data_IF_626312953027
#
_entry.id   IF_626312953027
#
_cell.length_a   1.000
_cell.length_b   1.000
_cell.length_c   1.000
_cell.angle_alpha   90.00
_cell.angle_beta   90.00
_cell.angle_gamma   90.00
#
_symmetry.space_group_name_H-M   'P 1'
#
loop_
_entity.id
_entity.type
_entity.pdbx_description
1 polymer ?
2 non-polymer ?
#
# COMPACT_ATOMS: atom_id res chain seq x y z
N UNK A 14 -19.58 36.63 7.82
CA UNK A 14 -19.00 35.35 7.41
C UNK A 14 -20.01 34.50 6.66
N UNK A 15 -21.22 35.05 6.46
CA UNK A 15 -22.25 34.36 5.70
C UNK A 15 -21.94 34.33 4.20
N UNK A 16 -21.11 35.26 3.71
CA UNK A 16 -20.84 35.42 2.29
C UNK A 16 -19.55 34.76 1.83
N UNK A 17 -18.60 34.50 2.73
CA UNK A 17 -17.27 34.06 2.32
C UNK A 17 -17.14 32.55 2.20
N UNK A 18 -17.95 31.78 2.95
CA UNK A 18 -18.00 30.33 2.72
C UNK A 18 -18.58 30.02 1.35
N UNK A 19 -19.69 30.62 0.90
CA UNK A 19 -20.07 30.46 -0.51
C UNK A 19 -19.01 30.98 -1.47
N UNK A 20 -18.26 32.00 -1.08
CA UNK A 20 -17.16 32.50 -1.91
C UNK A 20 -16.04 31.48 -2.01
N UNK A 21 -15.71 30.81 -0.90
CA UNK A 21 -14.64 29.81 -0.94
C UNK A 21 -15.05 28.57 -1.72
N UNK A 22 -16.30 28.13 -1.56
CA UNK A 22 -16.73 26.91 -2.23
C UNK A 22 -16.91 27.10 -3.73
N UNK A 23 -17.04 28.35 -4.19
CA UNK A 23 -17.26 28.61 -5.61
C UNK A 23 -15.99 28.79 -6.40
N UNK A 24 -14.85 29.03 -5.73
CA UNK A 24 -13.58 29.06 -6.44
C UNK A 24 -13.00 27.67 -6.56
N UNK A 25 -12.94 26.92 -5.45
CA UNK A 25 -12.41 25.56 -5.50
C UNK A 25 -13.14 24.73 -6.54
N UNK A 26 -14.47 24.78 -6.55
CA UNK A 26 -15.24 24.06 -7.55
C UNK A 26 -14.93 24.55 -8.95
N UNK A 27 -14.53 25.81 -9.09
CA UNK A 27 -14.16 26.34 -10.40
C UNK A 27 -12.70 26.07 -10.75
N UNK A 28 -11.79 26.08 -9.77
CA UNK A 28 -10.42 25.69 -10.09
C UNK A 28 -10.37 24.21 -10.38
N UNK A 29 -11.23 23.41 -9.73
CA UNK A 29 -11.30 22.01 -10.06
C UNK A 29 -11.85 21.78 -11.46
N UNK A 30 -12.66 22.72 -11.96
CA UNK A 30 -13.13 22.63 -13.34
C UNK A 30 -12.00 22.96 -14.31
N UNK A 31 -11.27 24.04 -14.04
CA UNK A 31 -10.22 24.48 -14.95
C UNK A 31 -9.01 23.54 -14.92
N UNK A 32 -8.80 22.79 -13.84
CA UNK A 32 -7.67 21.89 -13.72
C UNK A 32 -8.09 20.43 -13.91
N UNK A 33 -9.23 20.03 -13.34
CA UNK A 33 -9.64 18.65 -13.37
C UNK A 33 -10.29 18.20 -14.66
N UNK A 34 -11.10 19.07 -15.28
CA UNK A 34 -11.65 18.75 -16.59
C UNK A 34 -10.57 18.50 -17.62
N UNK A 35 -9.66 19.45 -17.92
CA UNK A 35 -8.71 19.23 -19.04
C UNK A 35 -7.74 18.10 -18.77
N UNK A 36 -7.20 18.06 -17.55
CA UNK A 36 -6.23 17.04 -17.20
C UNK A 36 -6.81 15.63 -17.33
N UNK A 37 -7.92 15.38 -16.64
CA UNK A 37 -8.53 14.05 -16.71
C UNK A 37 -8.98 13.72 -18.11
N UNK A 38 -9.50 14.70 -18.86
CA UNK A 38 -9.92 14.44 -20.23
C UNK A 38 -8.73 14.05 -21.09
N UNK A 39 -7.55 14.61 -20.80
CA UNK A 39 -6.34 14.19 -21.49
C UNK A 39 -5.84 12.84 -20.98
N UNK A 40 -5.76 12.68 -19.65
CA UNK A 40 -5.26 11.44 -19.08
C UNK A 40 -6.09 10.25 -19.55
N UNK A 41 -7.42 10.40 -19.56
CA UNK A 41 -8.28 9.34 -20.07
C UNK A 41 -8.15 9.19 -21.57
N UNK A 42 -7.69 10.24 -22.26
CA UNK A 42 -7.56 10.18 -23.71
C UNK A 42 -6.40 9.29 -24.12
N UNK A 43 -5.20 9.60 -23.62
CA UNK A 43 -3.99 8.89 -24.05
C UNK A 43 -4.13 7.40 -23.85
N UNK A 44 -4.64 6.99 -22.68
CA UNK A 44 -4.77 5.58 -22.35
C UNK A 44 -5.71 4.83 -23.28
N UNK A 45 -6.54 5.53 -24.02
CA UNK A 45 -7.45 4.90 -24.98
C UNK A 45 -7.01 5.06 -26.43
N UNK A 46 -6.60 6.25 -26.85
CA UNK A 46 -6.29 6.51 -28.26
C UNK A 46 -4.88 6.09 -28.65
N UNK A 47 -3.90 6.25 -27.77
CA UNK A 47 -2.50 6.12 -28.15
C UNK A 47 -1.81 4.94 -27.47
N UNK A 48 -2.54 3.86 -27.17
CA UNK A 48 -1.93 2.69 -26.55
C UNK A 48 -2.51 1.41 -27.15
N UNK A 49 -1.66 0.41 -27.29
CA UNK A 49 -2.08 -0.89 -27.80
C UNK A 49 -2.29 -1.88 -26.66
N UNK A 50 -1.26 -2.11 -25.85
CA UNK A 50 -1.34 -2.97 -24.68
C UNK A 50 -1.55 -2.08 -23.46
N UNK A 51 -2.79 -2.01 -22.99
CA UNK A 51 -3.13 -1.16 -21.84
C UNK A 51 -2.72 -1.90 -20.56
N UNK A 52 -1.65 -1.44 -19.93
CA UNK A 52 -1.14 -2.09 -18.74
C UNK A 52 -2.19 -2.06 -17.63
N UNK A 53 -2.05 -3.00 -16.68
CA UNK A 53 -2.94 -3.02 -15.53
C UNK A 53 -2.82 -1.71 -14.75
N UNK A 54 -1.60 -1.18 -14.63
CA UNK A 54 -1.41 0.12 -14.02
C UNK A 54 -1.97 1.24 -14.88
N UNK A 55 -2.27 0.99 -16.15
CA UNK A 55 -2.93 1.96 -17.00
C UNK A 55 -4.45 1.83 -16.99
N UNK A 56 -4.98 0.79 -16.34
CA UNK A 56 -6.42 0.67 -16.16
C UNK A 56 -6.88 1.26 -14.85
N UNK A 57 -6.14 0.99 -13.77
CA UNK A 57 -6.41 1.68 -12.50
C UNK A 57 -6.44 3.18 -12.72
N UNK A 58 -5.38 3.73 -13.33
CA UNK A 58 -5.36 5.15 -13.65
C UNK A 58 -6.55 5.51 -14.52
N UNK A 59 -6.83 4.69 -15.53
CA UNK A 59 -7.94 4.96 -16.44
C UNK A 59 -9.24 5.14 -15.67
N UNK A 60 -9.74 4.07 -15.05
CA UNK A 60 -11.02 4.15 -14.36
C UNK A 60 -11.00 5.17 -13.24
N UNK A 61 -9.90 5.21 -12.48
CA UNK A 61 -9.79 6.21 -11.43
C UNK A 61 -9.81 7.63 -12.00
N UNK A 62 -9.08 7.86 -13.10
CA UNK A 62 -9.18 9.14 -13.78
C UNK A 62 -10.39 9.22 -14.72
N UNK A 63 -11.12 8.12 -14.90
CA UNK A 63 -12.39 8.14 -15.62
C UNK A 63 -13.55 8.50 -14.71
N UNK A 64 -13.56 7.93 -13.50
CA UNK A 64 -14.58 8.27 -12.51
C UNK A 64 -14.43 9.70 -12.04
N UNK A 65 -13.19 10.12 -11.74
CA UNK A 65 -12.94 11.48 -11.29
C UNK A 65 -13.47 12.49 -12.29
N UNK A 66 -13.59 12.09 -13.56
CA UNK A 66 -14.12 13.00 -14.57
C UNK A 66 -15.63 13.19 -14.43
N UNK A 67 -16.35 12.13 -14.05
CA UNK A 67 -17.81 12.22 -13.93
C UNK A 67 -18.22 13.17 -12.82
N UNK A 68 -17.50 13.13 -11.68
CA UNK A 68 -17.81 14.03 -10.58
C UNK A 68 -17.73 15.48 -11.03
N UNK A 69 -16.71 15.81 -11.83
CA UNK A 69 -16.54 17.19 -12.27
C UNK A 69 -17.59 17.60 -13.27
N UNK A 70 -18.19 16.64 -13.99
CA UNK A 70 -19.26 16.97 -14.90
C UNK A 70 -20.49 17.51 -14.19
N UNK A 71 -20.65 17.19 -12.90
CA UNK A 71 -21.75 17.73 -12.10
C UNK A 71 -21.43 19.09 -11.51
N UNK A 72 -20.15 19.44 -11.42
CA UNK A 72 -19.75 20.74 -10.86
C UNK A 72 -20.47 21.94 -11.44
N UNK A 73 -20.73 22.05 -12.75
CA UNK A 73 -21.44 23.25 -13.24
C UNK A 73 -22.82 23.40 -12.65
N UNK A 74 -23.38 22.34 -12.07
CA UNK A 74 -24.71 22.41 -11.49
C UNK A 74 -24.68 22.93 -10.06
N UNK A 75 -23.72 22.47 -9.26
CA UNK A 75 -23.63 22.94 -7.89
C UNK A 75 -23.22 24.41 -7.85
N UNK A 76 -22.34 24.81 -8.78
CA UNK A 76 -21.97 26.22 -8.89
C UNK A 76 -23.17 27.08 -9.22
N UNK A 77 -24.00 26.62 -10.15
CA UNK A 77 -25.25 27.32 -10.46
C UNK A 77 -26.16 27.35 -9.23
N UNK A 78 -26.35 26.19 -8.58
CA UNK A 78 -27.13 26.13 -7.35
C UNK A 78 -26.51 27.00 -6.26
N UNK A 79 -25.18 27.19 -6.30
CA UNK A 79 -24.51 27.99 -5.28
C UNK A 79 -24.83 29.48 -5.43
N UNK A 80 -25.07 29.94 -6.66
CA UNK A 80 -25.26 31.36 -6.92
C UNK A 80 -26.71 31.73 -7.23
N UNK A 81 -27.45 30.86 -7.94
CA UNK A 81 -28.84 31.14 -8.23
C UNK A 81 -29.66 31.32 -6.96
N UNK A 82 -29.43 30.45 -5.97
CA UNK A 82 -30.14 30.50 -4.72
C UNK A 82 -31.08 29.33 -4.49
N UNK A 83 -31.50 28.65 -5.55
CA UNK A 83 -32.39 27.51 -5.42
C UNK A 83 -32.01 26.43 -6.42
N UNK A 84 -32.39 25.19 -6.11
CA UNK A 84 -32.19 24.09 -7.03
C UNK A 84 -33.06 24.28 -8.27
N UNK A 85 -32.59 23.78 -9.41
CA UNK A 85 -33.28 24.08 -10.66
C UNK A 85 -33.48 22.86 -11.56
N UNK A 86 -33.22 21.66 -11.08
CA UNK A 86 -33.18 20.50 -11.96
C UNK A 86 -34.17 19.41 -11.58
N UNK A 87 -35.05 19.67 -10.61
CA UNK A 87 -36.08 18.71 -10.27
C UNK A 87 -35.53 17.55 -9.47
N UNK A 88 -36.46 16.67 -9.05
CA UNK A 88 -36.10 15.55 -8.19
C UNK A 88 -34.97 14.74 -8.80
N UNK A 89 -35.05 14.47 -10.10
CA UNK A 89 -34.00 13.72 -10.79
C UNK A 89 -32.65 14.41 -10.61
N UNK A 90 -32.64 15.74 -10.75
CA UNK A 90 -31.37 16.46 -10.66
C UNK A 90 -30.64 16.24 -9.36
N UNK A 91 -31.32 16.46 -8.24
CA UNK A 91 -30.67 16.30 -6.95
C UNK A 91 -30.65 14.86 -6.47
N UNK A 92 -31.56 14.02 -6.98
CA UNK A 92 -31.44 12.58 -6.73
C UNK A 92 -30.23 12.00 -7.46
N UNK A 93 -29.89 12.55 -8.63
CA UNK A 93 -28.81 12.06 -9.48
C UNK A 93 -27.44 12.62 -9.09
N UNK A 94 -27.32 13.95 -8.99
CA UNK A 94 -25.99 14.55 -8.77
C UNK A 94 -25.31 13.97 -7.55
N UNK A 95 -26.08 13.69 -6.50
CA UNK A 95 -25.48 13.07 -5.33
C UNK A 95 -25.19 11.60 -5.57
N UNK A 96 -25.97 10.92 -6.40
CA UNK A 96 -25.67 9.53 -6.70
C UNK A 96 -24.40 9.43 -7.53
N UNK A 97 -24.26 10.27 -8.54
CA UNK A 97 -23.03 10.31 -9.33
C UNK A 97 -21.84 10.67 -8.43
N UNK A 98 -22.02 11.65 -7.55
CA UNK A 98 -20.97 11.99 -6.60
C UNK A 98 -20.73 10.84 -5.63
N UNK A 99 -21.81 10.18 -5.19
CA UNK A 99 -21.63 9.12 -4.22
C UNK A 99 -21.00 7.87 -4.80
N UNK A 100 -21.06 7.70 -6.11
CA UNK A 100 -20.51 6.48 -6.68
C UNK A 100 -19.02 6.64 -6.96
N UNK A 101 -18.57 7.87 -7.29
CA UNK A 101 -17.16 8.10 -7.55
C UNK A 101 -16.36 8.00 -6.26
N UNK A 102 -16.89 8.53 -5.14
CA UNK A 102 -16.21 8.34 -3.87
C UNK A 102 -15.96 6.88 -3.60
N UNK A 103 -17.00 6.07 -3.78
CA UNK A 103 -16.92 4.65 -3.53
C UNK A 103 -16.02 3.97 -4.55
N UNK A 104 -16.20 4.26 -5.84
CA UNK A 104 -15.35 3.66 -6.86
C UNK A 104 -13.91 4.14 -6.69
N UNK A 105 -13.68 5.44 -6.44
CA UNK A 105 -12.32 5.93 -6.32
C UNK A 105 -11.60 5.30 -5.14
N UNK A 106 -12.26 5.20 -4.00
CA UNK A 106 -11.57 4.72 -2.81
C UNK A 106 -11.30 3.22 -2.89
N UNK A 107 -12.17 2.46 -3.57
CA UNK A 107 -11.93 1.02 -3.68
C UNK A 107 -10.76 0.74 -4.63
N UNK A 108 -10.67 1.48 -5.74
CA UNK A 108 -9.50 1.35 -6.60
C UNK A 108 -8.22 1.65 -5.84
N UNK A 109 -8.25 2.68 -4.98
CA UNK A 109 -7.07 3.01 -4.19
C UNK A 109 -6.79 1.93 -3.15
N UNK A 110 -7.83 1.27 -2.65
CA UNK A 110 -7.61 0.11 -1.81
C UNK A 110 -6.92 -1.00 -2.59
N UNK A 111 -7.43 -1.32 -3.78
CA UNK A 111 -6.86 -2.39 -4.59
C UNK A 111 -5.42 -2.10 -4.97
N UNK A 112 -5.16 -0.90 -5.51
CA UNK A 112 -3.79 -0.52 -5.85
C UNK A 112 -2.86 -0.68 -4.66
N UNK A 113 -3.30 -0.23 -3.48
CA UNK A 113 -2.47 -0.33 -2.29
C UNK A 113 -2.45 -1.74 -1.73
N UNK A 114 -3.57 -2.47 -1.83
CA UNK A 114 -3.61 -3.85 -1.39
C UNK A 114 -2.73 -4.75 -2.25
N UNK A 115 -2.38 -4.30 -3.45
CA UNK A 115 -1.58 -5.07 -4.40
C UNK A 115 -0.07 -4.85 -4.23
N UNK A 116 0.38 -3.60 -4.10
CA UNK A 116 1.80 -3.38 -3.86
C UNK A 116 2.28 -4.07 -2.59
N UNK A 117 1.38 -4.64 -1.79
CA UNK A 117 1.78 -5.51 -0.69
C UNK A 117 1.85 -6.97 -1.09
N UNK A 118 1.25 -7.34 -2.22
CA UNK A 118 1.44 -8.68 -2.76
C UNK A 118 2.61 -8.75 -3.72
N UNK A 119 3.07 -7.62 -4.24
CA UNK A 119 4.27 -7.60 -5.07
C UNK A 119 5.55 -7.69 -4.26
N UNK A 120 5.47 -7.53 -2.94
CA UNK A 120 6.62 -7.75 -2.08
C UNK A 120 6.43 -8.94 -1.16
N UNK A 121 5.20 -9.34 -0.87
CA UNK A 121 5.00 -10.53 -0.05
C UNK A 121 5.45 -11.77 -0.80
N UNK A 122 5.05 -11.90 -2.06
CA UNK A 122 5.56 -12.97 -2.90
C UNK A 122 5.46 -12.55 -4.36
N UNK A 123 6.56 -12.14 -5.01
CA UNK A 123 6.44 -11.62 -6.38
C UNK A 123 6.22 -12.68 -7.43
N UNK A 124 6.22 -13.95 -7.07
CA UNK A 124 5.95 -15.00 -8.03
C UNK A 124 4.47 -15.31 -8.17
N UNK A 125 3.68 -15.00 -7.14
CA UNK A 125 2.23 -15.19 -7.25
C UNK A 125 1.59 -14.06 -8.05
N UNK A 126 2.19 -12.87 -8.02
CA UNK A 126 1.65 -11.73 -8.74
C UNK A 126 1.54 -12.01 -10.23
N UNK A 127 2.57 -12.63 -10.81
CA UNK A 127 2.53 -12.97 -12.23
C UNK A 127 1.35 -13.89 -12.53
N UNK A 128 1.03 -14.79 -11.60
CA UNK A 128 -0.07 -15.72 -11.75
C UNK A 128 -1.38 -15.17 -11.21
N UNK A 129 -1.40 -13.96 -10.65
CA UNK A 129 -2.62 -13.39 -10.11
C UNK A 129 -2.91 -12.04 -10.75
N UNK A 130 -1.87 -11.27 -11.07
CA UNK A 130 -2.05 -9.96 -11.70
C UNK A 130 -2.14 -10.14 -13.23
N UNK A 131 -3.31 -10.63 -13.65
CA UNK A 131 -3.64 -10.82 -15.06
C UNK A 131 -4.58 -9.71 -15.49
N UNK A 132 -4.32 -9.11 -16.66
CA UNK A 132 -5.22 -8.10 -17.20
C UNK A 132 -6.64 -8.63 -17.29
N UNK A 133 -6.79 -9.93 -17.58
CA UNK A 133 -8.13 -10.52 -17.61
C UNK A 133 -8.71 -10.65 -16.20
N UNK A 134 -7.86 -10.85 -15.19
CA UNK A 134 -8.32 -10.89 -13.81
C UNK A 134 -8.21 -9.54 -13.12
N UNK A 135 -7.82 -8.50 -13.84
CA UNK A 135 -7.89 -7.12 -13.38
C UNK A 135 -9.11 -6.41 -13.93
N UNK A 136 -9.37 -6.57 -15.23
CA UNK A 136 -10.61 -6.06 -15.82
C UNK A 136 -11.82 -6.68 -15.14
N UNK A 137 -11.80 -8.00 -14.95
CA UNK A 137 -12.92 -8.66 -14.32
C UNK A 137 -13.02 -8.34 -12.82
N UNK A 138 -12.09 -7.53 -12.29
CA UNK A 138 -12.23 -6.98 -10.94
C UNK A 138 -12.84 -5.59 -10.97
N UNK A 139 -12.44 -4.76 -11.94
CA UNK A 139 -12.94 -3.39 -12.02
C UNK A 139 -14.45 -3.37 -12.04
N UNK A 140 -15.06 -4.24 -12.87
CA UNK A 140 -16.51 -4.38 -12.88
C UNK A 140 -17.03 -4.68 -11.48
N UNK A 141 -16.35 -5.60 -10.79
CA UNK A 141 -16.71 -5.88 -9.40
C UNK A 141 -16.66 -4.64 -8.54
N UNK A 142 -15.56 -3.89 -8.62
CA UNK A 142 -15.45 -2.65 -7.85
C UNK A 142 -16.55 -1.68 -8.27
N UNK A 143 -16.75 -1.52 -9.57
CA UNK A 143 -17.80 -0.63 -10.07
C UNK A 143 -19.18 -1.11 -9.65
N UNK A 144 -19.47 -2.39 -9.89
CA UNK A 144 -20.74 -2.95 -9.46
C UNK A 144 -20.94 -2.83 -7.96
N UNK A 145 -19.92 -3.20 -7.20
CA UNK A 145 -19.97 -3.05 -5.74
C UNK A 145 -19.81 -1.62 -5.29
N UNK A 146 -19.57 -0.70 -6.21
CA UNK A 146 -19.62 0.73 -5.92
C UNK A 146 -20.95 1.35 -6.31
N UNK A 147 -21.57 0.88 -7.39
CA UNK A 147 -22.89 1.36 -7.78
C UNK A 147 -23.95 1.03 -6.75
N UNK A 148 -23.72 0.00 -5.95
CA UNK A 148 -24.72 -0.41 -4.97
C UNK A 148 -24.58 0.32 -3.65
N UNK A 149 -23.35 0.65 -3.25
CA UNK A 149 -23.10 1.20 -1.93
C UNK A 149 -23.45 2.69 -1.85
N UNK A 150 -23.72 3.32 -3.01
CA UNK A 150 -24.23 4.69 -3.07
C UNK A 150 -25.73 4.76 -3.27
N UNK A 151 -26.41 3.62 -3.28
CA UNK A 151 -27.86 3.61 -3.51
C UNK A 151 -28.66 4.33 -2.43
N UNK A 152 -28.34 4.25 -1.14
CA UNK A 152 -29.13 5.02 -0.16
C UNK A 152 -29.18 6.51 -0.47
N UNK A 153 -28.16 7.05 -1.14
CA UNK A 153 -28.10 8.48 -1.37
C UNK A 153 -29.19 8.94 -2.34
N UNK A 154 -29.67 8.06 -3.22
CA UNK A 154 -30.78 8.45 -4.07
C UNK A 154 -32.14 8.19 -3.43
N UNK A 155 -32.18 7.49 -2.31
CA UNK A 155 -33.45 7.31 -1.62
C UNK A 155 -33.69 8.41 -0.59
N UNK A 156 -32.62 9.04 -0.09
CA UNK A 156 -32.70 9.95 1.04
C UNK A 156 -32.48 11.41 0.66
N UNK A 157 -32.14 11.71 -0.60
CA UNK A 157 -31.90 13.09 -1.04
C UNK A 157 -32.97 13.46 -2.05
N UNK A 158 -33.84 14.40 -1.66
CA UNK A 158 -34.93 14.86 -2.51
C UNK A 158 -35.09 16.36 -2.31
N UNK A 159 -35.64 17.04 -3.33
CA UNK A 159 -35.87 18.47 -3.23
C UNK A 159 -37.12 18.75 -2.41
N UNK A 160 -37.04 19.73 -1.53
CA UNK A 160 -38.16 20.17 -0.73
C UNK A 160 -38.37 21.66 -0.98
N UNK A 161 -39.61 22.03 -1.25
CA UNK A 161 -39.94 23.42 -1.53
C UNK A 161 -39.94 24.21 -0.23
N UNK A 162 -38.99 25.12 -0.09
CA UNK A 162 -38.81 25.90 1.13
C UNK A 162 -39.61 27.20 1.09
N UNK A 163 -39.44 27.99 0.03
CA UNK A 163 -40.14 29.24 -0.19
C UNK A 163 -40.73 29.22 -1.60
N UNK A 164 -41.76 30.04 -1.83
CA UNK A 164 -42.37 30.16 -3.15
C UNK A 164 -41.32 30.33 -4.24
N UNK A 165 -40.28 31.12 -3.97
CA UNK A 165 -39.24 31.39 -4.96
C UNK A 165 -37.93 30.68 -4.65
N UNK A 166 -37.93 29.78 -3.67
CA UNK A 166 -36.70 29.09 -3.29
C UNK A 166 -37.05 27.68 -2.83
N UNK A 167 -36.62 26.68 -3.59
CA UNK A 167 -36.68 25.29 -3.14
C UNK A 167 -35.26 24.78 -3.00
N UNK A 168 -34.92 24.33 -1.80
CA UNK A 168 -33.59 23.81 -1.53
C UNK A 168 -33.61 22.29 -1.65
N UNK A 169 -32.42 21.73 -1.79
CA UNK A 169 -32.25 20.28 -1.84
C UNK A 169 -31.16 19.85 -0.88
N UNK A 170 -31.48 18.87 -0.04
CA UNK A 170 -30.50 18.16 0.78
C UNK A 170 -31.19 16.91 1.29
N UNK A 171 -30.43 16.09 2.02
CA UNK A 171 -30.94 14.84 2.55
C UNK A 171 -32.13 15.07 3.48
N UNK A 172 -33.21 14.32 3.22
CA UNK A 172 -34.38 14.31 4.09
C UNK A 172 -34.38 12.97 4.80
N UNK A 173 -33.89 12.95 6.03
CA UNK A 173 -33.86 11.72 6.78
C UNK A 173 -35.08 11.65 7.68
N UNK A 174 -35.95 10.63 7.54
CA UNK A 174 -37.18 10.61 8.35
C UNK A 174 -36.98 10.78 9.85
N UNK A 175 -36.03 10.06 10.44
CA UNK A 175 -35.68 10.20 11.84
C UNK A 175 -34.17 10.44 11.94
N UNK A 176 -33.73 10.80 13.14
CA UNK A 176 -32.31 11.07 13.37
C UNK A 176 -31.49 9.79 13.48
N UNK A 177 -32.09 8.70 13.98
CA UNK A 177 -31.44 7.41 13.91
C UNK A 177 -31.16 7.02 12.46
N UNK A 178 -32.12 7.29 11.57
CA UNK A 178 -31.89 7.11 10.14
C UNK A 178 -30.69 7.94 9.68
N UNK A 179 -30.68 9.23 10.03
CA UNK A 179 -29.56 10.09 9.67
C UNK A 179 -28.26 9.59 10.28
N UNK A 180 -28.29 9.20 11.56
CA UNK A 180 -27.07 8.79 12.26
C UNK A 180 -26.35 7.68 11.52
N UNK A 181 -27.01 6.53 11.38
CA UNK A 181 -26.32 5.37 10.85
C UNK A 181 -25.81 5.62 9.43
N UNK A 182 -26.63 6.22 8.58
CA UNK A 182 -26.18 6.49 7.22
C UNK A 182 -24.99 7.45 7.20
N UNK A 183 -24.99 8.44 8.09
CA UNK A 183 -23.82 9.32 8.19
C UNK A 183 -22.60 8.58 8.70
N UNK A 184 -22.81 7.62 9.59
CA UNK A 184 -21.72 6.73 9.97
C UNK A 184 -21.44 5.71 8.89
N UNK A 185 -22.48 5.23 8.21
CA UNK A 185 -22.31 4.15 7.24
C UNK A 185 -21.43 4.59 6.08
N UNK A 186 -21.55 5.84 5.64
CA UNK A 186 -20.69 6.32 4.56
C UNK A 186 -19.33 6.78 5.06
N UNK A 187 -19.02 6.59 6.34
CA UNK A 187 -17.72 6.91 6.88
C UNK A 187 -16.87 5.65 7.03
N UNK A 188 -17.41 4.63 7.68
CA UNK A 188 -16.68 3.37 7.76
C UNK A 188 -16.41 2.84 6.36
N UNK A 189 -17.46 2.74 5.55
CA UNK A 189 -17.32 2.09 4.27
C UNK A 189 -16.57 2.96 3.27
N UNK A 190 -16.88 4.25 3.24
CA UNK A 190 -16.18 5.14 2.33
C UNK A 190 -14.72 5.27 2.67
N UNK A 191 -14.42 5.53 3.93
CA UNK A 191 -13.06 5.87 4.34
C UNK A 191 -12.45 4.91 5.34
N UNK A 192 -13.18 4.55 6.39
CA UNK A 192 -12.50 3.93 7.52
C UNK A 192 -12.11 2.50 7.20
N UNK A 193 -12.99 1.76 6.55
CA UNK A 193 -12.62 0.42 6.09
C UNK A 193 -11.42 0.47 5.14
N UNK A 194 -11.39 1.34 4.11
CA UNK A 194 -10.18 1.47 3.28
C UNK A 194 -8.97 2.02 4.04
N UNK A 195 -9.15 3.10 4.79
CA UNK A 195 -8.02 3.66 5.53
C UNK A 195 -7.40 2.62 6.45
N UNK A 196 -8.22 1.71 7.01
CA UNK A 196 -7.65 0.63 7.82
C UNK A 196 -6.97 -0.41 6.96
N UNK A 197 -7.55 -0.72 5.80
CA UNK A 197 -6.94 -1.72 4.92
C UNK A 197 -5.63 -1.23 4.37
N UNK A 198 -5.60 0.01 3.90
CA UNK A 198 -4.40 0.53 3.21
C UNK A 198 -3.36 0.90 4.26
N UNK A 199 -3.70 0.75 5.54
CA UNK A 199 -2.74 1.01 6.60
C UNK A 199 -2.12 -0.32 7.04
N UNK A 200 -2.90 -1.40 6.96
CA UNK A 200 -2.35 -2.71 7.28
C UNK A 200 -1.39 -3.17 6.20
N UNK A 201 -1.83 -3.11 4.94
CA UNK A 201 -0.99 -3.59 3.84
C UNK A 201 0.23 -2.70 3.63
N UNK A 202 0.03 -1.38 3.61
CA UNK A 202 1.13 -0.47 3.28
C UNK A 202 2.07 -0.24 4.45
N UNK A 203 1.71 -0.68 5.66
CA UNK A 203 2.67 -0.68 6.76
C UNK A 203 3.29 -2.05 7.00
N UNK A 204 2.63 -3.13 6.56
CA UNK A 204 3.28 -4.43 6.54
C UNK A 204 4.52 -4.40 5.66
N UNK A 205 4.43 -3.71 4.51
CA UNK A 205 5.56 -3.61 3.59
C UNK A 205 6.73 -2.92 4.29
N UNK A 206 6.53 -1.68 4.75
CA UNK A 206 7.59 -0.92 5.39
C UNK A 206 8.14 -1.62 6.63
N UNK A 207 7.38 -2.57 7.18
CA UNK A 207 7.85 -3.45 8.24
C UNK A 207 8.42 -4.76 7.69
N UNK A 208 8.22 -5.04 6.40
CA UNK A 208 8.80 -6.21 5.78
C UNK A 208 10.23 -5.93 5.31
N UNK A 209 10.45 -4.71 4.77
CA UNK A 209 11.75 -4.35 4.22
C UNK A 209 12.81 -4.24 5.31
N UNK A 210 12.42 -3.87 6.53
CA UNK A 210 13.37 -3.78 7.63
C UNK A 210 14.12 -5.10 7.82
N UNK A 211 13.43 -6.22 7.66
CA UNK A 211 14.11 -7.52 7.66
C UNK A 211 14.96 -7.69 6.42
N UNK A 212 14.38 -7.39 5.25
CA UNK A 212 15.07 -7.56 3.97
C UNK A 212 16.23 -6.59 3.79
N UNK A 213 16.32 -5.55 4.60
CA UNK A 213 17.39 -4.59 4.46
C UNK A 213 17.21 -3.71 3.23
N UNK A 214 17.61 -2.45 3.33
CA UNK A 214 17.42 -1.52 2.22
C UNK A 214 18.36 -1.88 1.07
N UNK A 215 17.91 -1.58 -0.15
CA UNK A 215 18.63 -1.92 -1.35
C UNK A 215 18.77 -3.42 -1.49
N UNK A 216 19.70 -3.82 -2.35
CA UNK A 216 20.08 -5.22 -2.49
C UNK A 216 21.24 -5.59 -1.56
N UNK A 217 21.60 -4.71 -0.62
CA UNK A 217 22.83 -4.87 0.14
C UNK A 217 22.90 -6.21 0.86
N UNK A 218 21.76 -6.73 1.32
CA UNK A 218 21.82 -7.98 2.07
C UNK A 218 22.08 -9.15 1.14
N UNK A 219 21.68 -9.03 -0.13
CA UNK A 219 21.80 -10.15 -1.07
C UNK A 219 23.25 -10.41 -1.43
N UNK A 220 23.93 -9.39 -1.98
CA UNK A 220 25.32 -9.58 -2.40
C UNK A 220 26.20 -10.04 -1.24
N UNK A 221 25.92 -9.55 -0.04
CA UNK A 221 26.62 -10.04 1.14
C UNK A 221 26.46 -11.54 1.29
N UNK A 222 25.24 -12.03 1.12
CA UNK A 222 25.02 -13.46 1.26
C UNK A 222 25.57 -14.24 0.07
N UNK A 223 25.61 -13.62 -1.11
CA UNK A 223 26.14 -14.33 -2.28
C UNK A 223 27.60 -14.71 -2.07
N UNK A 224 28.42 -13.75 -1.65
CA UNK A 224 29.83 -13.99 -1.32
C UNK A 224 29.98 -15.18 -0.38
N UNK A 225 28.99 -15.39 0.49
CA UNK A 225 29.14 -16.27 1.65
C UNK A 225 28.56 -17.66 1.42
N UNK A 226 27.27 -17.76 1.14
CA UNK A 226 26.62 -19.05 0.93
C UNK A 226 26.73 -19.53 -0.51
N UNK A 227 27.30 -18.74 -1.40
CA UNK A 227 27.46 -19.16 -2.77
C UNK A 227 26.20 -19.02 -3.59
N UNK A 228 26.31 -18.37 -4.73
CA UNK A 228 25.20 -18.14 -5.63
C UNK A 228 25.26 -19.15 -6.77
N UNK A 229 24.35 -20.11 -6.78
CA UNK A 229 24.21 -21.06 -7.88
C UNK A 229 22.80 -20.98 -8.45
N UNK A 230 22.68 -21.02 -9.77
CA UNK A 230 21.39 -20.85 -10.44
C UNK A 230 20.82 -22.16 -10.98
N UNK A 231 21.33 -23.30 -10.50
CA UNK A 231 20.82 -24.60 -10.92
C UNK A 231 20.72 -25.50 -9.70
N UNK A 232 19.83 -26.49 -9.80
CA UNK A 232 19.63 -27.42 -8.70
C UNK A 232 20.91 -28.18 -8.42
N UNK A 233 21.30 -28.27 -7.15
CA UNK A 233 22.49 -29.02 -6.78
C UNK A 233 22.20 -29.80 -5.49
N UNK A 234 23.24 -30.38 -4.90
CA UNK A 234 23.10 -31.09 -3.64
C UNK A 234 23.79 -30.30 -2.52
N UNK A 235 23.09 -30.15 -1.40
CA UNK A 235 23.57 -29.32 -0.31
C UNK A 235 24.79 -29.96 0.37
N UNK A 236 25.31 -29.27 1.39
CA UNK A 236 26.45 -29.80 2.13
C UNK A 236 26.12 -31.15 2.75
N UNK A 237 24.90 -31.32 3.26
CA UNK A 237 24.43 -32.57 3.84
C UNK A 237 23.81 -33.49 2.81
N UNK A 238 24.04 -33.26 1.53
CA UNK A 238 23.49 -34.11 0.48
C UNK A 238 21.98 -34.00 0.34
N UNK A 239 21.50 -32.80 -0.02
CA UNK A 239 20.08 -32.56 -0.18
C UNK A 239 19.89 -31.49 -1.25
N UNK A 240 18.69 -31.49 -1.85
CA UNK A 240 18.41 -30.63 -3.00
C UNK A 240 18.22 -29.18 -2.57
N UNK A 241 19.01 -28.28 -3.13
CA UNK A 241 18.83 -26.84 -2.95
C UNK A 241 19.07 -26.14 -4.28
N UNK A 242 18.74 -24.86 -4.32
CA UNK A 242 19.02 -24.01 -5.48
C UNK A 242 19.14 -22.58 -4.99
N UNK A 243 19.95 -21.79 -5.68
CA UNK A 243 20.14 -20.42 -5.24
C UNK A 243 21.02 -20.36 -3.99
N UNK A 244 20.78 -19.33 -3.18
CA UNK A 244 21.52 -19.14 -1.93
C UNK A 244 20.87 -19.98 -0.84
N UNK A 245 21.09 -21.29 -0.89
CA UNK A 245 20.68 -22.21 0.16
C UNK A 245 19.19 -22.48 0.27
N UNK A 246 18.37 -22.05 -0.69
CA UNK A 246 16.94 -22.33 -0.64
C UNK A 246 16.73 -23.84 -0.76
N UNK A 247 16.24 -24.46 0.32
CA UNK A 247 15.94 -25.88 0.34
C UNK A 247 14.63 -26.13 -0.41
N UNK A 248 14.69 -26.88 -1.50
CA UNK A 248 13.49 -27.16 -2.28
C UNK A 248 12.58 -28.15 -1.59
N UNK A 249 13.13 -29.29 -1.15
CA UNK A 249 12.30 -30.32 -0.54
C UNK A 249 13.17 -31.28 0.25
N UNK A 250 12.57 -31.88 1.29
CA UNK A 250 13.19 -32.99 1.99
C UNK A 250 12.79 -34.30 1.30
N UNK A 251 13.39 -34.50 0.12
CA UNK A 251 12.99 -35.62 -0.73
C UNK A 251 14.14 -35.98 -1.65
N UNK A 252 14.19 -37.22 -2.11
CA UNK A 252 15.29 -37.66 -2.98
C UNK A 252 15.12 -37.36 -4.46
N UNK A 253 13.89 -37.45 -4.99
CA UNK A 253 13.70 -37.45 -6.44
C UNK A 253 13.90 -36.08 -7.07
N UNK A 254 14.61 -36.07 -8.20
CA UNK A 254 14.84 -34.82 -8.92
C UNK A 254 13.53 -34.24 -9.45
N UNK A 255 12.77 -35.04 -10.20
CA UNK A 255 11.50 -34.55 -10.75
C UNK A 255 10.59 -34.05 -9.64
N UNK A 256 10.60 -34.72 -8.49
CA UNK A 256 9.91 -34.18 -7.31
C UNK A 256 10.55 -32.87 -6.88
N UNK A 257 11.87 -32.82 -6.82
CA UNK A 257 12.56 -31.59 -6.44
C UNK A 257 12.38 -30.52 -7.51
N UNK A 258 12.57 -30.89 -8.78
CA UNK A 258 12.42 -29.94 -9.88
C UNK A 258 11.00 -29.40 -9.96
N UNK A 259 10.02 -30.29 -9.93
CA UNK A 259 8.63 -29.86 -9.95
C UNK A 259 8.30 -28.99 -8.75
N UNK A 260 8.80 -29.36 -7.57
CA UNK A 260 8.55 -28.57 -6.36
C UNK A 260 8.97 -27.12 -6.58
N UNK A 261 10.10 -26.91 -7.26
CA UNK A 261 10.55 -25.56 -7.55
C UNK A 261 9.54 -24.83 -8.44
N UNK A 262 9.15 -25.44 -9.56
CA UNK A 262 8.24 -24.81 -10.52
C UNK A 262 6.97 -24.30 -9.86
N UNK A 263 6.50 -24.99 -8.82
CA UNK A 263 5.34 -24.51 -8.08
C UNK A 263 5.62 -23.16 -7.43
N UNK A 264 6.82 -22.96 -6.90
CA UNK A 264 7.14 -21.72 -6.21
C UNK A 264 7.65 -20.63 -7.14
N UNK A 265 7.65 -20.84 -8.45
CA UNK A 265 8.15 -19.83 -9.37
C UNK A 265 7.06 -19.57 -10.41
N UNK A 266 6.27 -20.61 -10.67
CA UNK A 266 5.13 -20.51 -11.55
C UNK A 266 5.43 -20.71 -13.02
N UNK A 267 6.69 -20.91 -13.39
CA UNK A 267 7.07 -21.11 -14.78
C UNK A 267 7.90 -22.39 -14.91
N UNK A 268 7.89 -22.96 -16.12
CA UNK A 268 8.61 -24.21 -16.39
C UNK A 268 10.08 -23.90 -16.55
N UNK A 269 10.80 -23.96 -15.42
CA UNK A 269 12.22 -23.62 -15.41
C UNK A 269 13.05 -24.69 -16.08
N UNK A 270 12.64 -25.95 -15.93
CA UNK A 270 13.44 -27.11 -16.33
C UNK A 270 14.79 -27.12 -15.61
N UNK A 271 14.85 -26.50 -14.44
CA UNK A 271 16.04 -26.57 -13.61
C UNK A 271 16.90 -25.33 -13.55
N UNK A 272 16.44 -24.22 -14.13
CA UNK A 272 17.25 -23.00 -14.19
C UNK A 272 16.39 -21.79 -13.78
N UNK A 273 16.99 -20.89 -13.00
CA UNK A 273 16.32 -19.67 -12.59
C UNK A 273 17.21 -18.47 -12.90
N UNK A 274 16.59 -17.31 -12.99
CA UNK A 274 17.29 -16.08 -13.32
C UNK A 274 18.04 -15.55 -12.10
N UNK A 275 18.93 -14.57 -12.34
CA UNK A 275 19.54 -13.84 -11.24
C UNK A 275 18.49 -13.16 -10.39
N UNK A 276 17.43 -12.63 -11.02
CA UNK A 276 16.33 -12.05 -10.28
C UNK A 276 15.61 -13.13 -9.47
N UNK A 277 15.14 -14.17 -10.16
CA UNK A 277 14.39 -15.23 -9.46
C UNK A 277 15.18 -15.79 -8.29
N UNK A 278 16.51 -15.82 -8.38
CA UNK A 278 17.31 -16.27 -7.25
C UNK A 278 17.26 -15.29 -6.11
N UNK A 279 17.08 -14.00 -6.40
CA UNK A 279 17.07 -12.96 -5.39
C UNK A 279 15.71 -12.86 -4.69
N UNK A 280 14.63 -12.76 -5.46
CA UNK A 280 13.29 -12.76 -4.87
C UNK A 280 13.10 -13.98 -4.00
N UNK A 281 13.44 -15.16 -4.53
CA UNK A 281 13.34 -16.39 -3.75
C UNK A 281 14.16 -16.30 -2.47
N UNK A 282 15.31 -15.62 -2.53
CA UNK A 282 16.12 -15.44 -1.34
C UNK A 282 15.43 -14.56 -0.31
N UNK A 283 14.60 -13.61 -0.75
CA UNK A 283 13.89 -12.78 0.20
C UNK A 283 12.91 -13.62 1.01
N UNK A 284 12.21 -14.55 0.37
CA UNK A 284 11.38 -15.48 1.13
C UNK A 284 12.21 -16.32 2.09
N UNK A 285 13.50 -16.50 1.82
CA UNK A 285 14.35 -17.23 2.74
C UNK A 285 14.82 -16.37 3.92
N UNK A 286 14.75 -15.05 3.83
CA UNK A 286 15.03 -14.17 4.96
C UNK A 286 13.75 -13.65 5.60
N UNK A 287 12.72 -13.41 4.79
CA UNK A 287 11.41 -13.06 5.34
C UNK A 287 10.93 -14.11 6.33
N UNK A 288 10.99 -15.38 5.94
CA UNK A 288 10.60 -16.46 6.83
C UNK A 288 11.67 -16.81 7.84
N UNK A 289 12.93 -16.39 7.62
CA UNK A 289 13.96 -16.60 8.62
C UNK A 289 14.00 -15.48 9.67
N UNK A 290 13.26 -14.39 9.45
CA UNK A 290 13.21 -13.31 10.41
C UNK A 290 12.04 -13.48 11.39
N UNK A 291 10.94 -14.09 10.93
CA UNK A 291 9.86 -14.43 11.86
C UNK A 291 10.33 -15.46 12.87
N UNK A 292 11.10 -16.46 12.42
CA UNK A 292 11.70 -17.40 13.36
C UNK A 292 12.56 -16.70 14.40
N UNK A 293 13.27 -15.64 13.99
CA UNK A 293 14.05 -14.86 14.94
C UNK A 293 13.13 -14.09 15.88
N UNK A 294 12.21 -13.30 15.30
CA UNK A 294 11.30 -12.51 16.11
C UNK A 294 10.37 -13.39 16.95
N UNK A 295 10.16 -14.65 16.56
CA UNK A 295 9.39 -15.58 17.38
C UNK A 295 10.28 -16.50 18.19
N UNK A 296 11.57 -16.17 18.34
CA UNK A 296 12.49 -16.95 19.13
C UNK A 296 12.68 -16.32 20.50
N UNK A 297 12.78 -17.17 21.52
CA UNK A 297 12.87 -16.70 22.89
C UNK A 297 14.15 -15.90 23.14
N UNK A 298 15.26 -16.28 22.51
CA UNK A 298 16.56 -15.77 22.92
C UNK A 298 17.09 -14.67 22.01
N UNK A 299 16.96 -14.80 20.69
CA UNK A 299 17.59 -13.86 19.77
C UNK A 299 16.66 -12.75 19.32
N UNK A 300 15.40 -12.75 19.76
CA UNK A 300 14.53 -11.62 19.45
C UNK A 300 15.02 -10.32 20.12
N UNK A 301 15.29 -10.28 21.43
CA UNK A 301 15.65 -8.98 22.04
C UNK A 301 16.87 -8.34 21.43
N UNK A 302 17.95 -9.10 21.27
CA UNK A 302 19.20 -8.57 20.74
C UNK A 302 18.98 -8.02 19.33
N UNK A 303 18.31 -8.79 18.48
CA UNK A 303 18.02 -8.36 17.11
C UNK A 303 17.35 -6.98 17.11
N UNK A 304 16.34 -6.79 17.95
CA UNK A 304 15.65 -5.50 17.98
C UNK A 304 16.61 -4.35 18.27
N UNK A 305 17.67 -4.60 19.03
CA UNK A 305 18.62 -3.54 19.35
C UNK A 305 19.60 -3.27 18.21
N UNK A 306 19.92 -4.29 17.41
CA UNK A 306 20.95 -4.15 16.40
C UNK A 306 20.49 -3.26 15.25
N UNK A 307 21.37 -2.38 14.80
CA UNK A 307 21.10 -1.46 13.71
C UNK A 307 20.96 -2.23 12.40
N UNK A 308 20.55 -1.51 11.34
CA UNK A 308 20.26 -2.16 10.06
C UNK A 308 21.47 -2.91 9.53
N UNK A 309 22.67 -2.39 9.74
CA UNK A 309 23.87 -3.03 9.23
C UNK A 309 24.12 -4.36 9.94
N UNK A 310 24.30 -4.31 11.26
CA UNK A 310 24.60 -5.49 12.07
C UNK A 310 23.47 -6.50 12.11
N UNK A 311 22.29 -6.16 11.60
CA UNK A 311 21.18 -7.11 11.63
C UNK A 311 21.40 -8.24 10.64
N UNK A 312 21.89 -7.90 9.45
CA UNK A 312 22.00 -8.90 8.39
C UNK A 312 22.92 -10.04 8.81
N UNK A 313 23.88 -9.77 9.68
CA UNK A 313 24.78 -10.83 10.12
C UNK A 313 24.11 -11.79 11.10
N UNK A 314 23.21 -11.29 11.95
CA UNK A 314 22.32 -12.18 12.68
C UNK A 314 21.52 -13.03 11.70
N UNK A 315 21.02 -12.40 10.63
CA UNK A 315 20.36 -13.13 9.57
C UNK A 315 21.35 -14.04 8.86
N UNK A 316 22.64 -13.72 8.93
CA UNK A 316 23.64 -14.57 8.28
C UNK A 316 23.93 -15.81 9.12
N UNK A 317 24.20 -15.63 10.41
CA UNK A 317 24.44 -16.79 11.26
C UNK A 317 23.22 -17.69 11.33
N UNK A 318 22.03 -17.09 11.40
CA UNK A 318 20.80 -17.89 11.41
C UNK A 318 20.68 -18.67 10.10
N UNK A 319 21.08 -18.06 8.99
CA UNK A 319 21.17 -18.79 7.74
C UNK A 319 22.22 -19.90 7.82
N UNK A 320 23.29 -19.66 8.57
CA UNK A 320 24.38 -20.61 8.63
C UNK A 320 23.99 -21.84 9.43
N UNK A 321 23.63 -21.65 10.70
CA UNK A 321 23.48 -22.75 11.64
C UNK A 321 22.05 -22.93 12.18
N UNK A 322 21.09 -22.11 11.74
CA UNK A 322 19.75 -22.20 12.26
C UNK A 322 19.63 -21.55 13.63
N UNK A 323 18.47 -20.97 13.92
CA UNK A 323 18.30 -20.20 15.16
C UNK A 323 18.65 -21.04 16.38
N UNK A 324 18.16 -22.28 16.42
CA UNK A 324 18.46 -23.16 17.55
C UNK A 324 19.97 -23.26 17.80
N UNK A 325 20.78 -23.15 16.75
CA UNK A 325 22.22 -23.22 16.89
C UNK A 325 22.87 -21.91 17.29
N UNK A 326 22.51 -20.81 16.62
CA UNK A 326 23.07 -19.51 16.95
C UNK A 326 22.59 -19.02 18.31
N UNK A 327 21.41 -19.45 18.75
CA UNK A 327 20.99 -19.18 20.13
C UNK A 327 21.98 -19.67 21.18
N UNK A 328 23.01 -20.44 20.79
CA UNK A 328 23.93 -20.95 21.80
C UNK A 328 24.90 -19.90 22.33
N UNK A 329 25.31 -18.96 21.46
CA UNK A 329 26.33 -17.97 21.83
C UNK A 329 25.67 -16.84 22.63
N UNK A 330 25.17 -17.20 23.81
CA UNK A 330 24.47 -16.23 24.64
C UNK A 330 25.40 -15.08 25.05
N UNK A 331 26.57 -15.40 25.61
CA UNK A 331 27.48 -14.35 26.07
C UNK A 331 27.94 -13.48 24.92
N UNK A 332 28.13 -14.05 23.73
CA UNK A 332 28.37 -13.23 22.55
C UNK A 332 27.09 -12.64 21.99
N UNK A 333 25.93 -13.17 22.40
CA UNK A 333 24.67 -12.59 21.95
C UNK A 333 24.36 -11.31 22.73
N UNK A 334 24.39 -11.39 24.06
CA UNK A 334 23.99 -10.23 24.85
C UNK A 334 25.00 -9.10 24.73
N UNK A 335 26.28 -9.41 24.49
CA UNK A 335 27.26 -8.35 24.36
C UNK A 335 26.91 -7.41 23.22
N UNK A 336 26.32 -7.94 22.15
CA UNK A 336 25.80 -7.09 21.09
C UNK A 336 24.62 -6.29 21.57
N UNK A 337 23.68 -6.94 22.25
CA UNK A 337 22.50 -6.27 22.77
C UNK A 337 22.88 -5.09 23.66
N UNK A 338 23.98 -5.23 24.40
CA UNK A 338 24.47 -4.16 25.27
C UNK A 338 25.39 -3.19 24.55
N UNK A 339 25.45 -3.30 23.23
CA UNK A 339 26.18 -2.41 22.32
C UNK A 339 27.69 -2.41 22.57
N UNK A 340 28.25 -3.46 23.15
CA UNK A 340 29.68 -3.59 23.32
C UNK A 340 30.17 -4.57 22.26
N UNK A 341 30.78 -4.06 21.20
CA UNK A 341 31.16 -4.92 20.09
C UNK A 341 32.52 -5.57 20.30
N UNK A 342 33.51 -4.78 20.74
CA UNK A 342 34.86 -5.30 20.88
C UNK A 342 34.93 -6.50 21.80
N UNK A 343 34.04 -6.58 22.78
CA UNK A 343 34.00 -7.75 23.64
C UNK A 343 33.18 -8.89 23.07
N UNK A 344 32.45 -8.66 21.99
CA UNK A 344 31.80 -9.72 21.25
C UNK A 344 32.57 -10.13 20.01
N UNK A 345 33.31 -9.21 19.41
CA UNK A 345 34.19 -9.55 18.30
C UNK A 345 35.30 -10.49 18.75
N UNK A 346 35.96 -10.15 19.87
CA UNK A 346 37.05 -10.99 20.36
C UNK A 346 36.51 -12.26 21.00
N UNK A 347 35.28 -12.23 21.52
CA UNK A 347 34.71 -13.40 22.17
C UNK A 347 34.28 -14.45 21.14
N UNK A 348 33.78 -14.01 19.99
CA UNK A 348 33.41 -14.95 18.95
C UNK A 348 34.62 -15.58 18.28
N UNK A 349 35.83 -15.06 18.52
CA UNK A 349 37.04 -15.57 17.88
C UNK A 349 37.42 -16.98 18.31
N UNK A 350 36.87 -17.48 19.41
CA UNK A 350 37.26 -18.78 19.94
C UNK A 350 36.25 -19.88 19.63
N UNK A 351 35.23 -19.60 18.83
CA UNK A 351 34.20 -20.59 18.56
C UNK A 351 34.66 -21.58 17.51
N UNK A 352 34.12 -22.81 17.59
CA UNK A 352 34.33 -23.77 16.52
C UNK A 352 33.83 -23.22 15.19
N UNK A 353 32.72 -22.49 15.24
CA UNK A 353 32.23 -21.78 14.07
C UNK A 353 33.33 -20.94 13.43
N UNK A 354 34.11 -20.22 14.24
CA UNK A 354 35.26 -19.49 13.71
C UNK A 354 36.33 -20.42 13.17
N UNK A 355 36.49 -21.59 13.78
CA UNK A 355 37.51 -22.53 13.35
C UNK A 355 37.10 -23.30 12.10
N UNK A 356 35.87 -23.81 12.07
CA UNK A 356 35.50 -24.67 10.94
C UNK A 356 35.35 -23.87 9.65
N UNK A 357 34.98 -22.59 9.74
CA UNK A 357 34.86 -21.72 8.57
C UNK A 357 35.28 -20.32 8.95
N UNK A 358 36.53 -19.95 8.65
CA UNK A 358 37.11 -18.68 9.12
C UNK A 358 37.14 -17.56 8.11
N UNK A 359 36.91 -17.85 6.84
CA UNK A 359 36.82 -16.79 5.84
C UNK A 359 35.52 -16.03 5.99
N UNK A 360 34.44 -16.74 6.28
CA UNK A 360 33.15 -16.11 6.48
C UNK A 360 32.94 -15.68 7.93
N UNK A 361 33.71 -16.25 8.86
CA UNK A 361 33.58 -15.80 10.23
C UNK A 361 34.41 -14.56 10.51
N UNK A 362 35.52 -14.38 9.81
CA UNK A 362 36.37 -13.22 10.05
C UNK A 362 35.78 -11.93 9.49
N UNK A 363 34.77 -12.03 8.63
CA UNK A 363 34.10 -10.88 8.04
C UNK A 363 32.74 -10.59 8.64
N UNK A 364 31.95 -11.64 8.91
CA UNK A 364 30.71 -11.46 9.66
C UNK A 364 31.01 -10.78 11.00
N UNK A 365 32.00 -11.28 11.72
CA UNK A 365 32.40 -10.67 12.98
C UNK A 365 32.92 -9.24 12.74
N UNK A 366 33.56 -9.00 11.60
CA UNK A 366 34.05 -7.66 11.30
C UNK A 366 32.91 -6.69 11.07
N UNK A 367 31.81 -7.15 10.47
CA UNK A 367 30.65 -6.28 10.32
C UNK A 367 30.02 -5.90 11.66
N UNK A 368 30.26 -6.68 12.72
CA UNK A 368 29.74 -6.32 14.03
C UNK A 368 30.52 -5.17 14.64
N UNK A 369 31.84 -5.32 14.76
CA UNK A 369 32.64 -4.31 15.45
C UNK A 369 32.73 -3.00 14.67
N UNK A 370 32.51 -3.03 13.36
CA UNK A 370 32.57 -1.82 12.54
C UNK A 370 31.20 -1.29 12.10
N UNK A 371 30.16 -2.12 12.12
CA UNK A 371 28.83 -1.65 11.75
C UNK A 371 28.73 -1.11 10.35
N UNK A 372 29.59 -1.55 9.44
CA UNK A 372 29.58 -1.10 8.06
C UNK A 372 29.80 -2.30 7.15
N UNK A 373 29.52 -2.10 5.86
CA UNK A 373 29.79 -3.11 4.84
C UNK A 373 31.23 -3.07 4.34
N UNK A 374 32.15 -2.47 5.11
CA UNK A 374 33.51 -2.28 4.62
C UNK A 374 34.17 -3.62 4.26
N UNK A 375 33.96 -4.64 5.08
CA UNK A 375 34.65 -5.91 4.90
C UNK A 375 34.17 -6.70 3.70
N UNK A 376 33.00 -6.36 3.16
CA UNK A 376 32.37 -7.16 2.12
C UNK A 376 32.57 -6.62 0.71
N UNK A 377 32.44 -5.32 0.49
CA UNK A 377 32.53 -4.81 -0.86
C UNK A 377 32.70 -3.30 -0.86
N UNK A 378 32.70 -2.72 -2.06
CA UNK A 378 32.84 -1.27 -2.17
C UNK A 378 32.20 -0.80 -3.48
N UNK A 379 30.95 -0.35 -3.39
CA UNK A 379 30.28 0.35 -4.49
C UNK A 379 29.50 -0.49 -5.49
N UNK A 380 29.23 -1.76 -5.22
CA UNK A 380 28.49 -2.58 -6.18
C UNK A 380 27.10 -2.96 -5.68
N UNK A 381 26.63 -2.35 -4.60
CA UNK A 381 25.37 -2.74 -3.99
C UNK A 381 24.28 -1.69 -4.12
N UNK A 382 24.62 -0.48 -4.56
CA UNK A 382 23.67 0.63 -4.50
C UNK A 382 22.58 0.46 -5.55
N UNK A 383 21.34 0.32 -5.09
CA UNK A 383 20.18 0.20 -5.95
C UNK A 383 19.08 1.10 -5.42
N UNK A 384 18.09 1.35 -6.28
CA UNK A 384 16.86 2.05 -5.96
C UNK A 384 15.73 1.02 -5.89
N UNK A 385 15.58 0.39 -4.72
CA UNK A 385 14.58 -0.65 -4.54
C UNK A 385 13.16 -0.13 -4.71
N UNK A 386 12.93 1.14 -4.44
CA UNK A 386 11.60 1.72 -4.58
C UNK A 386 11.15 1.69 -6.04
N UNK A 387 9.91 1.24 -6.26
CA UNK A 387 9.35 1.09 -7.59
C UNK A 387 8.34 2.22 -7.87
N UNK A 388 7.67 2.14 -9.02
CA UNK A 388 6.67 3.12 -9.42
C UNK A 388 5.54 3.24 -8.41
N UNK A 389 5.43 2.29 -7.47
CA UNK A 389 4.50 2.39 -6.36
C UNK A 389 4.79 3.53 -5.40
N UNK A 390 6.01 4.07 -5.45
CA UNK A 390 6.30 5.32 -4.75
C UNK A 390 5.44 6.47 -5.29
N UNK A 391 5.12 6.46 -6.59
CA UNK A 391 4.11 7.38 -7.09
C UNK A 391 2.72 6.97 -6.65
N UNK A 392 2.46 5.66 -6.61
CA UNK A 392 1.16 5.16 -6.19
C UNK A 392 0.86 5.51 -4.73
N UNK A 393 1.88 5.89 -3.95
CA UNK A 393 1.70 6.17 -2.53
C UNK A 393 1.48 7.65 -2.25
N UNK A 394 1.47 8.51 -3.26
CA UNK A 394 1.10 9.90 -3.05
C UNK A 394 -0.34 10.15 -3.47
N UNK A 395 -0.81 9.49 -4.54
CA UNK A 395 -2.19 9.73 -4.97
C UNK A 395 -3.20 9.21 -3.97
N UNK A 396 -2.76 8.40 -3.00
CA UNK A 396 -3.61 8.03 -1.88
C UNK A 396 -3.54 9.08 -0.76
N UNK A 397 -2.39 9.76 -0.61
CA UNK A 397 -2.27 10.75 0.46
C UNK A 397 -2.97 12.05 0.08
N UNK A 398 -2.80 12.53 -1.16
CA UNK A 398 -3.60 13.64 -1.63
C UNK A 398 -5.08 13.32 -1.51
N UNK A 399 -5.44 12.06 -1.80
CA UNK A 399 -6.82 11.64 -1.61
C UNK A 399 -7.21 11.70 -0.13
N UNK A 400 -6.40 11.08 0.73
CA UNK A 400 -6.74 11.03 2.15
C UNK A 400 -6.79 12.43 2.77
N UNK A 401 -5.86 13.30 2.39
CA UNK A 401 -5.84 14.64 2.94
C UNK A 401 -7.03 15.48 2.49
N UNK A 402 -7.70 15.09 1.40
CA UNK A 402 -8.85 15.84 0.90
C UNK A 402 -10.17 15.29 1.42
N UNK A 403 -10.21 14.02 1.77
CA UNK A 403 -11.44 13.36 2.17
C UNK A 403 -11.55 13.14 3.67
N UNK A 404 -10.51 13.43 4.42
CA UNK A 404 -10.64 13.29 5.85
C UNK A 404 -11.47 14.43 6.43
N UNK A 405 -11.22 15.71 6.07
CA UNK A 405 -12.08 16.79 6.59
C UNK A 405 -13.56 16.51 6.46
N UNK A 406 -14.00 15.99 5.31
CA UNK A 406 -15.42 15.73 5.13
C UNK A 406 -15.90 14.63 6.05
N UNK A 407 -15.14 13.54 6.17
CA UNK A 407 -15.65 12.37 6.85
C UNK A 407 -15.68 12.53 8.36
N UNK A 408 -14.76 13.31 8.94
CA UNK A 408 -14.80 13.53 10.37
C UNK A 408 -16.13 14.16 10.77
N UNK A 409 -16.66 15.05 9.91
CA UNK A 409 -17.97 15.64 10.18
C UNK A 409 -19.05 14.57 10.14
N UNK A 410 -19.04 13.72 9.10
CA UNK A 410 -19.93 12.57 9.08
C UNK A 410 -19.74 11.70 10.31
N UNK A 411 -18.49 11.55 10.75
CA UNK A 411 -18.21 10.79 11.95
C UNK A 411 -18.67 11.53 13.20
N UNK A 412 -18.60 12.87 13.20
CA UNK A 412 -18.94 13.60 14.41
C UNK A 412 -20.44 13.88 14.47
N UNK A 413 -21.11 13.97 13.34
CA UNK A 413 -22.55 14.21 13.36
C UNK A 413 -23.29 12.99 13.89
N UNK A 414 -23.00 11.81 13.35
CA UNK A 414 -23.63 10.60 13.85
C UNK A 414 -23.34 10.32 15.31
N UNK A 415 -22.11 10.64 15.75
CA UNK A 415 -21.76 10.46 17.16
C UNK A 415 -22.53 11.43 18.04
N UNK A 416 -22.59 12.69 17.65
CA UNK A 416 -23.21 13.76 18.43
C UNK A 416 -24.68 13.99 18.07
N UNK A 417 -25.29 13.05 17.35
CA UNK A 417 -26.73 13.05 17.09
C UNK A 417 -27.46 12.04 17.95
N UNK A 418 -26.76 11.41 18.89
CA UNK A 418 -27.39 10.60 19.92
C UNK A 418 -27.43 11.26 21.27
N UNK A 419 -26.47 12.14 21.57
CA UNK A 419 -26.57 13.08 22.67
C UNK A 419 -26.48 14.49 22.10
N UNK A 420 -27.53 15.28 22.28
CA UNK A 420 -27.59 16.63 21.76
C UNK A 420 -27.32 16.76 20.27
N UNK A 423 -28.94 22.55 16.47
CA UNK A 423 -29.20 23.56 17.49
C UNK A 423 -28.56 24.89 17.12
N UNK A 424 -27.90 25.52 18.10
CA UNK A 424 -27.12 26.72 17.89
C UNK A 424 -25.63 26.50 17.99
N UNK A 425 -25.19 25.57 18.85
CA UNK A 425 -23.78 25.19 18.92
C UNK A 425 -23.37 24.36 17.71
N UNK A 426 -24.26 23.48 17.26
CA UNK A 426 -24.02 22.66 16.07
C UNK A 426 -24.38 23.36 14.77
N UNK A 427 -24.77 24.64 14.81
CA UNK A 427 -25.05 25.38 13.58
C UNK A 427 -23.81 25.65 12.75
N UNK A 428 -22.62 25.39 13.30
CA UNK A 428 -21.38 25.56 12.56
C UNK A 428 -21.07 24.37 11.66
N UNK A 429 -21.54 23.17 12.03
CA UNK A 429 -21.16 21.97 11.28
C UNK A 429 -21.48 22.10 9.81
N UNK A 430 -22.74 22.36 9.46
CA UNK A 430 -23.09 22.54 8.06
C UNK A 430 -22.32 23.70 7.44
N UNK A 431 -22.03 24.76 8.21
CA UNK A 431 -21.16 25.81 7.68
C UNK A 431 -19.73 25.32 7.56
N UNK A 432 -19.29 24.46 8.48
CA UNK A 432 -17.97 23.86 8.38
C UNK A 432 -17.95 22.69 7.41
N UNK A 433 -19.05 21.95 7.32
CA UNK A 433 -19.11 20.86 6.36
C UNK A 433 -19.12 21.39 4.92
N UNK A 434 -19.66 22.59 4.71
CA UNK A 434 -19.73 23.17 3.37
C UNK A 434 -18.36 23.24 2.71
N UNK A 435 -17.33 23.65 3.44
CA UNK A 435 -16.00 23.78 2.88
C UNK A 435 -15.33 22.40 2.76
N UNK A 436 -15.42 21.59 3.81
CA UNK A 436 -14.89 20.23 3.75
C UNK A 436 -15.51 19.43 2.61
N UNK A 437 -16.83 19.57 2.45
CA UNK A 437 -17.54 18.95 1.33
C UNK A 437 -17.06 19.54 0.00
N UNK A 438 -16.76 20.85 -0.01
CA UNK A 438 -16.31 21.52 -1.22
C UNK A 438 -14.82 21.39 -1.45
N UNK A 439 -14.03 21.31 -0.37
CA UNK A 439 -12.60 21.03 -0.49
C UNK A 439 -12.37 19.72 -1.24
N UNK A 440 -13.16 18.69 -0.91
CA UNK A 440 -12.99 17.38 -1.51
C UNK A 440 -13.21 17.37 -3.02
N UNK A 441 -13.73 18.45 -3.59
CA UNK A 441 -13.91 18.54 -5.03
C UNK A 441 -12.59 18.74 -5.78
N UNK A 442 -11.46 18.79 -5.07
CA UNK A 442 -10.15 18.92 -5.68
C UNK A 442 -9.44 17.58 -5.86
N UNK A 443 -9.85 16.54 -5.11
CA UNK A 443 -9.21 15.24 -5.23
C UNK A 443 -9.42 14.63 -6.61
N UNK A 444 -10.56 14.92 -7.23
CA UNK A 444 -10.76 14.51 -8.62
C UNK A 444 -9.78 15.20 -9.55
N UNK A 445 -9.23 16.34 -9.13
CA UNK A 445 -8.33 17.14 -9.95
C UNK A 445 -6.89 17.09 -9.42
N UNK A 446 -6.52 16.01 -8.73
CA UNK A 446 -5.18 15.89 -8.16
C UNK A 446 -4.32 14.89 -8.91
N UNK A 447 -4.90 13.93 -9.64
CA UNK A 447 -4.07 12.99 -10.39
C UNK A 447 -3.33 13.64 -11.55
N UNK A 448 -3.96 14.46 -12.40
CA UNK A 448 -3.22 15.04 -13.54
C UNK A 448 -2.00 15.85 -13.13
N UNK A 449 -2.03 16.52 -11.97
CA UNK A 449 -0.84 17.25 -11.52
C UNK A 449 0.23 16.29 -11.05
N UNK A 450 -0.16 15.22 -10.36
CA UNK A 450 0.81 14.21 -9.93
C UNK A 450 1.43 13.50 -11.13
N UNK A 451 0.69 13.38 -12.23
CA UNK A 451 1.28 12.84 -13.44
C UNK A 451 2.12 13.91 -14.14
N UNK A 452 1.75 15.17 -14.02
CA UNK A 452 2.57 16.28 -14.49
C UNK A 452 3.62 16.71 -13.47
N UNK A 453 3.77 15.95 -12.37
CA UNK A 453 4.78 16.28 -11.36
C UNK A 453 6.19 16.15 -11.92
N UNK A 454 6.39 15.29 -12.93
CA UNK A 454 7.70 15.08 -13.53
C UNK A 454 8.16 16.30 -14.33
X LIG B 1 -20.45 23.01 -1.94
X LIG B 1 -22.21 24.57 -0.59
X LIG B 1 -23.97 19.72 -2.27
X LIG B 1 -22.94 18.79 -2.29
X LIG B 1 -24.32 25.61 -0.11
X LIG B 1 -22.48 16.60 -3.06
X LIG B 1 -21.09 16.16 -2.60
X LIG B 1 -19.08 14.98 -3.17
X LIG B 1 -18.30 14.15 -4.17
X LIG B 1 -19.28 16.07 -1.03
X LIG B 1 -23.21 17.42 -2.21
X LIG B 1 -25.10 26.47 0.67
X LIG B 1 -17.00 14.66 -4.25
X LIG B 1 -13.67 10.49 -7.91
X LIG B 1 -12.00 11.61 -6.67
X LIG B 1 -21.88 22.95 -2.48
X LIG B 1 -22.32 21.49 -2.41
X LIG B 1 -22.77 23.88 -1.65
X LIG B 1 -21.85 23.38 -3.94
X LIG B 1 -23.64 21.07 -2.34
X LIG B 1 -21.32 20.56 -2.43
X LIG B 1 -24.11 24.08 -1.95
X LIG B 1 -21.63 19.23 -2.37
X LIG B 1 -22.98 25.42 0.19
X LIG B 1 -24.89 24.93 -1.18
X LIG B 1 -20.34 15.42 -3.49
X LIG B 1 -20.55 16.49 -1.36
X LIG B 1 -18.53 15.31 -1.93
X LIG B 1 -16.08 13.86 -4.92
X LIG B 1 -14.86 14.40 -5.25
X LIG B 1 -16.38 12.54 -5.23
X LIG B 1 -14.23 12.32 -6.22
X LIG B 1 -13.92 13.64 -5.92
X LIG B 1 -15.44 11.77 -5.88
X LIG B 1 -13.21 11.47 -6.94
#
# INVERSE_FOLDING_TARGET
ELMDYKDDDDKEFSNTFIPLLAMILLSVSMVVGLPGNTFVVWSILKRMRKRSVTALMVLNLALADLAVLLTAPFFLHFLTWGTWSFGLAGCRLCHYICGVSMYASVLLITAMSLDRSLAVASPFLSQKVRTKTAARWLLVGIWGASFLLATPVLAFRKVVKLTNETDLCLAVYPSDRHKAFHLLFEAFTGFVVPFLIVVASYADISRRLRARGSGSNIFEMLRIDEGLRLKIYKDTEGYYTIGIGHLLTKSPSLNAAKSELDKAIGRNTNGVITKDEAEKLFNQDVDAAVRGILRNAKLKPVYDSLDAVRRAALINMVFQMGETGVAGFTNSLRMLQQKRWDEAAVNLAKSRWYNQTPNRAKRVITTFRTGTWDAYGSGSRFHRRRRTGRLVVIIILAFAAFWLPYHVVDLVEGSRVLAGTLDQSKQQLRNARKVCIALAFLSSSVNPLLYACAGGGLLRSAGVGFVAKLLEATGAEAFSTRRGGTLAQTVKGIPMAPEPGASGSLDGLKQSESDEFLEVLFQ
7Y9 C10 C13 C15 C17 C20 C21 C22 C24 C26 C28 O01 O02 O03 N04 N05 C06 C07 C08 C09 C11 C12 C14 C16 C18 C19 C23 C25 C27 C29 C30 C31 C32 C33 C34 C35
#
